data_IF_659260675114
#
_entry.id   IF_659260675114
#
_cell.length_a   1.000
_cell.length_b   1.000
_cell.length_c   1.000
_cell.angle_alpha   90.00
_cell.angle_beta   90.00
_cell.angle_gamma   90.00
#
_symmetry.space_group_name_H-M   'P 1'
#
loop_
_entity.id
_entity.type
_entity.pdbx_description
1 polymer ?
#
# COMPACT_ATOMS: atom_id res chain seq x y z
N UNK A 1 -21.11 -5.39 -38.29
CA UNK A 1 -20.02 -5.40 -37.56
C UNK A 1 -20.33 -5.79 -36.17
N UNK A 2 -19.98 -7.09 -35.44
CA UNK A 2 -20.20 -7.40 -34.34
C UNK A 2 -19.05 -7.18 -33.36
N UNK A 3 -19.05 -6.23 -32.63
CA UNK A 3 -18.01 -6.31 -31.43
C UNK A 3 -18.43 -7.43 -30.76
N UNK A 4 -17.33 -8.11 -30.69
CA UNK A 4 -16.69 -9.84 -30.11
C UNK A 4 -16.37 -9.12 -28.49
N UNK A 5 -16.82 -8.42 -27.47
CA UNK A 5 -16.22 -8.57 -26.51
C UNK A 5 -15.65 -9.44 -25.75
N UNK A 6 -14.46 -9.65 -26.14
CA UNK A 6 -13.34 -10.80 -25.65
C UNK A 6 -14.11 -11.16 -23.62
N UNK A 7 -14.76 -12.36 -24.05
CA UNK A 7 -14.91 -12.95 -22.51
C UNK A 7 -14.37 -13.21 -21.81
N UNK A 8 -14.17 -13.05 -20.36
CA UNK A 8 -12.98 -13.99 -19.64
C UNK A 8 -12.97 -14.86 -19.94
N UNK A 9 -13.13 -15.75 -20.71
CA UNK A 9 -12.54 -16.98 -21.06
C UNK A 9 -11.19 -17.07 -22.20
N UNK A 10 -10.96 -15.93 -22.63
CA UNK A 10 -10.20 -15.99 -23.76
C UNK A 10 -8.74 -15.14 -23.26
N UNK A 11 -8.79 -15.08 -22.10
CA UNK A 11 -7.51 -14.82 -21.28
C UNK A 11 -7.43 -16.17 -20.68
N UNK A 12 -5.71 -16.43 -21.04
CA UNK A 12 -5.27 -17.69 -20.46
C UNK A 12 -5.23 -17.32 -18.88
N UNK A 13 -5.48 -18.48 -17.74
CA UNK A 13 -5.31 -18.29 -16.33
C UNK A 13 -3.78 -17.52 -16.20
N UNK A 14 -3.91 -16.01 -15.38
CA UNK A 14 -2.86 -15.59 -15.53
C UNK A 14 -2.17 -16.04 -13.68
N UNK A 15 -1.35 -16.19 -13.42
CA UNK A 15 -0.66 -16.82 -11.87
C UNK A 15 -0.56 -15.30 -11.32
N UNK A 16 -0.44 -13.98 -12.14
CA UNK A 16 0.13 -12.67 -11.70
C UNK A 16 -1.36 -12.12 -10.67
N UNK A 17 -2.36 -12.81 -10.75
CA UNK A 17 -3.81 -12.42 -9.92
C UNK A 17 -3.81 -12.85 -8.34
N UNK A 18 -3.01 -14.29 -8.32
CA UNK A 18 -2.48 -15.07 -6.42
C UNK A 18 -1.51 -14.17 -6.10
N UNK A 19 -1.56 -14.01 -4.88
CA UNK A 19 -0.45 -13.30 -3.61
C UNK A 19 0.66 -14.03 -3.69
N UNK A 20 1.40 -13.57 -3.64
CA UNK A 20 3.23 -13.94 -3.49
C UNK A 20 3.04 -14.64 -2.50
N UNK A 21 3.02 -15.97 -2.25
CA UNK A 21 4.08 -16.00 -0.94
C UNK A 21 5.41 -15.60 -0.77
N UNK A 22 5.98 -15.08 0.72
CA UNK A 22 6.84 -14.14 0.80
C UNK A 22 8.16 -15.11 0.97
N UNK A 23 9.22 -14.98 0.70
CA UNK A 23 10.73 -15.92 0.93
C UNK A 23 10.76 -16.16 2.17
N UNK A 24 11.46 -16.80 2.25
CA UNK A 24 12.15 -18.11 3.65
C UNK A 24 13.04 -16.80 4.23
N UNK A 25 13.11 -16.61 5.32
CA UNK A 25 14.53 -16.67 6.23
C UNK A 25 15.25 -17.01 5.81
N UNK A 26 17.10 -17.08 5.65
CA UNK A 26 17.98 -16.58 4.60
C UNK A 26 19.28 -16.04 5.87
N UNK A 27 20.49 -16.38 5.51
CA UNK A 27 21.65 -15.86 6.44
C UNK A 27 21.87 -15.47 5.35
N UNK A 28 22.05 -15.58 3.45
CA UNK A 28 22.39 -14.85 2.88
C UNK A 28 21.07 -14.35 1.99
N UNK A 29 21.12 -13.28 2.22
CA UNK A 29 19.54 -12.55 1.56
C UNK A 29 19.98 -11.90 0.12
N UNK A 30 19.02 -12.02 -0.75
CA UNK A 30 19.30 -11.78 -1.85
C UNK A 30 18.23 -10.37 -2.37
N UNK A 31 18.76 -9.82 -3.29
CA UNK A 31 17.64 -8.36 -3.83
C UNK A 31 16.72 -9.46 -4.29
N UNK A 32 16.92 -10.54 -4.94
CA UNK A 32 15.47 -11.11 -5.57
C UNK A 32 14.55 -11.37 -4.03
N UNK A 33 14.66 -12.04 -3.13
CA UNK A 33 14.32 -12.07 -1.75
C UNK A 33 13.60 -10.89 -1.26
N UNK A 34 14.02 -9.65 -1.00
CA UNK A 34 13.91 -8.45 -0.80
C UNK A 34 12.70 -8.01 -1.93
N UNK A 35 12.68 -7.90 -3.15
CA UNK A 35 11.68 -7.94 -4.16
C UNK A 35 10.60 -8.80 -3.77
N UNK A 36 10.59 -10.11 -3.42
CA UNK A 36 9.16 -11.01 -3.12
C UNK A 36 8.79 -10.62 -1.66
N UNK A 37 9.65 -10.15 -0.72
CA UNK A 37 8.91 -9.53 0.31
C UNK A 37 8.17 -8.52 0.04
N UNK A 38 8.73 -7.28 -0.75
CA UNK A 38 7.81 -6.35 -1.56
C UNK A 38 6.61 -7.24 -2.40
N UNK A 39 6.76 -8.23 -2.95
CA UNK A 39 5.89 -8.01 -4.03
C UNK A 39 4.14 -9.11 -3.66
N UNK A 40 5.02 -9.57 -2.53
CA UNK A 40 4.22 -10.26 -1.48
C UNK A 40 3.30 -9.55 -0.42
N UNK A 41 3.63 -8.31 -0.45
CA UNK A 41 3.10 -7.07 0.27
C UNK A 41 3.15 -7.17 1.71
N UNK A 42 4.40 -7.81 2.04
CA UNK A 42 5.07 -8.07 3.65
C UNK A 42 5.33 -6.61 3.90
N UNK A 43 5.82 -5.84 2.81
CA UNK A 43 6.32 -4.68 3.17
C UNK A 43 5.19 -3.43 3.65
N UNK A 44 4.60 -3.55 2.59
CA UNK A 44 2.89 -2.85 3.34
C UNK A 44 2.93 -1.66 1.55
N UNK A 45 3.90 -1.68 1.10
CA UNK A 45 4.00 -0.11 0.08
C UNK A 45 3.27 -0.57 -0.61
N UNK A 46 2.86 -2.11 -1.31
CA UNK A 46 2.60 -2.51 -2.54
C UNK A 46 1.34 -3.26 -2.86
N UNK A 47 0.49 -3.39 -3.51
CA UNK A 47 -0.66 -4.50 -3.70
C UNK A 47 -0.04 -5.72 -3.63
N UNK A 48 -0.30 -6.52 -3.33
CA UNK A 48 0.29 -7.96 -3.43
C UNK A 48 0.10 -8.93 -4.41
N UNK A 49 0.82 -8.30 -5.88
CA UNK A 49 0.29 -8.87 -7.47
C UNK A 49 1.81 -9.01 -7.76
N UNK A 50 2.05 -10.04 -8.82
CA UNK A 50 3.96 -10.22 -9.30
C UNK A 50 3.49 -9.00 -10.61
N UNK A 51 4.29 -7.76 -10.60
CA UNK A 51 4.19 -7.24 -12.04
C UNK A 51 6.23 -7.66 -12.57
N UNK A 52 5.40 -8.55 -13.91
CA UNK A 52 6.50 -9.34 -14.64
C UNK A 52 6.93 -8.05 -14.84
N UNK A 53 6.38 -7.00 -15.14
CA UNK A 53 6.90 -5.64 -16.02
C UNK A 53 7.84 -4.85 -15.21
N UNK A 54 8.03 -5.09 -14.13
CA UNK A 54 9.16 -4.28 -12.81
C UNK A 54 10.11 -5.00 -13.07
N UNK A 55 11.27 -4.32 -13.26
CA UNK A 55 12.75 -4.53 -13.17
C UNK A 55 13.01 -5.32 -11.89
N UNK A 56 14.23 -6.33 -12.38
CA UNK A 56 14.73 -6.61 -11.04
C UNK A 56 15.35 -5.71 -10.00
N UNK A 57 15.01 -5.46 -8.87
CA UNK A 57 15.80 -4.72 -7.77
C UNK A 57 17.26 -4.76 -8.03
N UNK A 58 17.99 -3.58 -8.03
CA UNK A 58 19.29 -2.80 -8.05
C UNK A 58 19.70 -3.05 -9.58
N UNK A 59 19.01 -4.01 -10.54
CA UNK A 59 19.64 -3.56 -12.12
C UNK A 59 20.86 -2.52 -12.13
N UNK A 60 20.23 -0.89 -11.65
CA UNK A 60 21.36 -0.10 -12.36
C UNK A 60 22.56 -0.10 -11.12
N UNK A 61 22.32 -0.45 -10.18
CA UNK A 61 23.64 -1.15 -9.34
C UNK A 61 24.27 -2.13 -9.55
N UNK A 62 24.28 -3.45 -10.46
CA UNK A 62 24.34 -3.97 -11.22
C UNK A 62 25.33 -3.83 -11.99
N UNK A 63 24.61 -2.85 -12.98
CA UNK A 63 24.86 -2.35 -14.11
C UNK A 63 26.42 -1.23 -14.11
N UNK A 64 26.47 -0.85 -13.01
CA UNK A 64 27.09 0.41 -12.44
C UNK A 64 28.60 -0.52 -11.86
N UNK A 65 28.23 -1.95 -11.78
CA UNK A 65 29.33 -2.47 -11.50
C UNK A 65 29.74 -2.55 -9.54
N UNK A 66 28.43 -1.90 -9.02
CA UNK A 66 28.34 -2.02 -7.52
C UNK A 66 27.52 -2.35 -7.35
N UNK A 67 27.09 -4.01 -7.08
CA UNK A 67 26.00 -4.79 -6.58
C UNK A 67 25.67 -4.54 -5.24
N UNK A 68 24.63 -4.37 -4.79
CA UNK A 68 24.29 -4.38 -3.05
C UNK A 68 24.77 -5.59 -2.22
N UNK A 69 25.75 -5.51 -1.25
CA UNK A 69 25.58 -6.22 -0.24
C UNK A 69 24.74 -6.94 0.36
N UNK A 70 25.19 -8.25 0.54
CA UNK A 70 23.89 -8.85 1.33
C UNK A 70 23.55 -8.42 2.71
N UNK A 71 24.55 -8.04 3.38
CA UNK A 71 24.58 -7.02 4.85
C UNK A 71 23.38 -5.74 4.61
N UNK A 72 24.00 -5.18 3.50
CA UNK A 72 22.60 -3.96 3.15
C UNK A 72 21.55 -4.40 2.26
N UNK A 73 21.05 -5.50 1.62
CA UNK A 73 19.54 -6.35 1.52
C UNK A 73 19.20 -6.92 2.90
N UNK A 74 19.65 -7.41 3.64
CA UNK A 74 19.71 -7.57 4.83
C UNK A 74 18.62 -6.54 5.80
N UNK A 75 19.59 -5.25 6.02
CA UNK A 75 19.63 -4.24 6.49
C UNK A 75 18.05 -3.82 5.80
N UNK A 76 17.93 -3.64 4.99
CA UNK A 76 16.67 -3.13 4.08
C UNK A 76 15.34 -4.27 4.10
N UNK A 77 15.58 -5.48 4.13
CA UNK A 77 14.30 -6.30 4.68
C UNK A 77 14.03 -6.31 6.38
N UNK A 78 15.02 -5.99 6.79
CA UNK A 78 14.52 -5.47 8.24
C UNK A 78 14.25 -4.23 8.56
N UNK A 79 14.34 -2.94 7.75
CA UNK A 79 13.52 -1.66 7.78
C UNK A 79 12.61 -1.95 6.98
N UNK A 80 12.21 -2.04 6.03
CA UNK A 80 10.92 -2.23 4.85
C UNK A 80 9.87 -3.27 6.37
N UNK A 81 9.95 -4.08 6.45
CA UNK A 81 9.32 -4.58 7.44
C UNK A 81 8.98 -4.46 8.51
N UNK A 82 10.42 -3.64 9.28
CA UNK A 82 9.57 -3.30 10.52
C UNK A 82 9.11 -1.80 10.45
N UNK A 83 9.33 -1.09 9.35
CA UNK A 83 8.65 -0.32 9.58
C UNK A 83 7.34 0.60 9.73
N UNK A 84 6.23 -0.64 9.07
CA UNK A 84 4.72 -0.67 9.32
C UNK A 84 4.77 -1.19 10.83
N UNK A 85 5.38 -2.50 11.24
CA UNK A 85 4.70 -2.75 12.82
C UNK A 85 5.39 -1.69 13.73
N UNK A 86 6.14 -1.02 13.64
CA UNK A 86 6.26 0.21 14.76
C UNK A 86 5.20 1.53 14.38
N UNK A 87 5.10 1.48 13.03
CA UNK A 87 4.26 2.48 13.00
C UNK A 87 2.46 2.48 12.62
N UNK A 88 2.20 1.57 13.12
CA UNK A 88 0.97 0.57 13.61
C UNK A 88 -0.48 1.62 12.92
N UNK A 89 -0.17 1.14 11.15
CA UNK A 89 -1.62 1.46 10.64
C UNK A 89 -1.59 0.65 9.75
N UNK A 90 -2.90 -0.35 9.77
CA UNK A 90 -3.61 -0.18 8.10
C UNK A 90 -3.99 1.12 7.58
N UNK A 91 -2.91 1.73 7.02
CA UNK A 91 -3.36 2.60 6.14
C UNK A 91 -3.94 1.18 4.80
N UNK A 92 -4.97 1.47 5.17
CA UNK A 92 -5.84 0.82 4.02
C UNK A 92 -5.18 1.86 2.73
N UNK A 93 -4.74 1.77 1.88
CA UNK A 93 -4.83 2.60 0.47
C UNK A 93 -6.14 3.47 0.50
N UNK A 94 -5.98 4.61 0.47
CA UNK A 94 -6.96 5.70 0.40
C UNK A 94 -7.52 5.24 -0.91
N UNK A 95 -7.51 4.73 -2.04
CA UNK A 95 -8.01 4.00 -3.11
C UNK A 95 -8.99 3.08 -2.83
N UNK A 96 -9.48 2.33 -1.60
CA UNK A 96 -10.21 1.66 -1.55
C UNK A 96 -11.13 0.93 -0.15
N UNK A 97 -11.49 2.03 0.82
CA UNK A 97 -12.38 2.10 1.62
C UNK A 97 -13.69 2.95 1.47
N UNK A 98 -14.18 2.76 0.24
CA UNK A 98 -15.68 3.19 0.30
C UNK A 98 -16.16 3.08 1.21
N UNK A 99 -16.69 3.99 2.60
CA UNK A 99 -17.54 4.21 3.94
C UNK A 99 -17.01 3.92 5.05
N UNK A 100 -15.62 4.59 4.96
CA UNK A 100 -15.37 4.64 6.56
C UNK A 100 -15.79 6.08 7.21
N UNK A 101 -16.53 6.02 7.97
CA UNK A 101 -17.57 6.89 9.13
C UNK A 101 -16.70 7.89 9.24
N UNK A 102 -15.67 8.50 8.65
CA UNK A 102 -15.12 10.13 8.03
C UNK A 102 -15.95 11.25 7.64
N UNK A 103 -17.12 10.82 6.81
CA UNK A 103 -18.08 11.88 6.38
C UNK A 103 -19.08 12.02 7.70
N UNK A 104 -19.69 10.90 8.63
CA UNK A 104 -20.27 11.23 9.50
C UNK A 104 -19.70 12.11 10.71
N UNK A 105 -18.30 11.61 10.68
CA UNK A 105 -17.67 12.74 12.02
C UNK A 105 -17.61 14.08 11.14
N UNK A 106 -17.36 14.65 10.28
CA UNK A 106 -17.33 15.72 9.43
C UNK A 106 -18.37 16.41 9.41
N UNK A 107 -19.25 15.96 8.85
CA UNK A 107 -20.80 16.68 8.92
C UNK A 107 -21.31 16.97 10.36
N UNK A 108 -20.95 15.95 11.05
CA UNK A 108 -21.29 16.13 12.69
C UNK A 108 -20.93 17.34 13.62
N UNK A 109 -19.42 17.22 12.79
CA UNK A 109 -18.33 18.58 13.36
C UNK A 109 -19.06 19.80 13.10
N UNK A 110 -19.04 19.82 11.72
CA UNK A 110 -20.23 21.21 10.80
C UNK A 110 -21.14 21.54 12.08
N UNK A 111 -21.74 20.57 12.12
CA UNK A 111 -23.32 20.81 12.63
C UNK A 111 -23.36 21.43 14.47
N UNK A 112 -22.23 20.79 14.85
CA UNK A 112 -21.68 21.48 16.26
C UNK A 112 -21.28 22.59 16.15
N UNK A 113 -20.26 23.28 15.01
CA UNK A 113 -19.85 24.07 15.45
C UNK A 113 -20.76 25.48 14.90
N UNK A 114 -22.04 24.78 13.89
CA UNK A 114 -23.42 26.26 13.55
C UNK A 114 -24.27 26.07 14.94
N UNK A 115 -23.94 25.13 15.53
CA UNK A 115 -25.21 25.33 17.01
C UNK A 115 -24.20 25.85 18.09
N UNK A 116 -22.92 25.86 18.06
CA UNK A 116 -22.49 26.94 19.29
C UNK A 116 -22.32 27.67 18.80
N UNK A 117 -22.08 28.93 17.24
CA UNK A 117 -21.97 30.24 16.86
C UNK A 117 -23.59 30.59 16.77
N UNK A 118 -24.75 29.68 16.57
CA UNK A 118 -26.23 29.93 16.80
C UNK A 118 -26.53 30.39 18.64
N UNK A 119 -25.84 30.02 19.04
CA UNK A 119 -26.53 30.00 20.63
C UNK A 119 -25.04 31.39 20.95
N UNK A 120 -24.31 31.62 21.00
CA UNK A 120 -23.71 32.76 21.19
C UNK A 120 -23.92 33.49 20.59
N UNK A 121 -24.22 34.35 19.42
CA UNK A 121 -24.86 35.03 18.71
C UNK A 121 -26.41 35.34 19.38
N UNK A 122 -27.34 34.47 19.74
CA UNK A 122 -28.84 34.45 20.39
C UNK A 122 -28.15 35.19 22.06
N UNK A 123 -27.34 34.80 22.91
CA UNK A 123 -26.86 35.48 24.10
C UNK A 123 -26.74 36.61 24.20
N UNK A 124 -25.89 36.68 23.02
CA UNK A 124 -25.07 38.58 22.71
C UNK A 124 -25.77 39.24 22.30
N UNK A 125 -26.74 39.16 21.78
CA UNK A 125 -28.34 40.04 20.91
C UNK A 125 -29.38 39.46 21.93
N UNK A 126 -30.00 38.63 22.65
CA UNK A 126 -31.13 38.71 24.15
C UNK A 126 -30.25 39.34 25.54
N UNK A 127 -29.28 39.73 25.74
CA UNK A 127 -29.07 40.23 26.69
C UNK A 127 -28.42 41.54 26.58
#
# INVERSE_FOLDING_TARGET
METHLASRSDVPPTHTVKPIEPPPASDRPTSAMLKGDIDSGRTGDKNPVFDPGLSPLGTDDEAAGTPPSPFRIMLARYSENLGRWAQGSRQAGAAHHKWDGFPVVFVGSIGIIALVLIIGIWSVRGG
#
